data_IF_032569169135
#
_entry.id   IF_032569169135
#
_cell.length_a   1.000
_cell.length_b   1.000
_cell.length_c   1.000
_cell.angle_alpha   90.00
_cell.angle_beta   90.00
_cell.angle_gamma   90.00
#
_symmetry.space_group_name_H-M   'P 1'
#
loop_
_entity.id
_entity.type
_entity.pdbx_description
1 polymer ?
#
# COMPACT_ATOMS: atom_id res chain seq x y z
N UNK A 1 28.46 30.99 -39.60
CA UNK A 1 27.66 30.12 -40.04
C UNK A 1 27.52 29.44 -41.43
N UNK A 2 27.96 28.49 -41.77
CA UNK A 2 27.98 27.48 -43.18
C UNK A 2 26.53 27.47 -43.67
N UNK A 3 25.92 27.62 -44.38
CA UNK A 3 24.72 27.48 -45.39
C UNK A 3 24.69 25.94 -45.13
N UNK A 4 25.58 25.05 -45.25
CA UNK A 4 25.43 23.30 -44.91
C UNK A 4 24.90 22.98 -43.97
N UNK A 5 25.38 23.73 -42.41
CA UNK A 5 24.64 23.49 -41.34
C UNK A 5 23.27 23.88 -41.03
N UNK A 6 22.61 24.92 -41.57
CA UNK A 6 21.27 25.24 -41.43
C UNK A 6 20.17 24.23 -41.90
N UNK A 7 20.64 23.73 -43.55
CA UNK A 7 20.03 23.16 -44.13
C UNK A 7 18.99 22.34 -44.02
N UNK A 8 19.53 21.05 -43.38
CA UNK A 8 18.60 20.51 -42.38
C UNK A 8 17.23 20.93 -41.56
N UNK A 9 17.84 21.71 -40.64
CA UNK A 9 16.63 22.33 -39.90
C UNK A 9 15.57 22.86 -41.12
N UNK A 10 16.29 23.63 -41.87
CA UNK A 10 15.18 24.29 -42.76
C UNK A 10 14.47 23.53 -43.69
N UNK A 11 14.76 22.00 -43.90
CA UNK A 11 14.35 21.07 -44.45
C UNK A 11 12.92 20.56 -43.34
N UNK A 12 13.54 20.44 -42.44
CA UNK A 12 12.30 19.94 -40.92
C UNK A 12 11.23 21.15 -40.95
N UNK A 13 11.62 22.19 -41.39
CA UNK A 13 10.36 23.12 -41.70
C UNK A 13 10.56 24.48 -40.36
N UNK A 14 11.26 24.70 -39.70
CA UNK A 14 12.21 25.79 -39.40
C UNK A 14 11.92 26.88 -40.09
N UNK A 15 11.98 28.16 -39.33
CA UNK A 15 12.20 29.21 -40.33
C UNK A 15 14.03 29.65 -40.43
N UNK A 16 14.09 30.49 -41.21
CA UNK A 16 15.67 30.62 -41.82
C UNK A 16 16.53 31.27 -40.50
N UNK A 17 15.83 32.06 -39.35
CA UNK A 17 16.31 32.90 -38.51
C UNK A 17 16.49 31.62 -37.34
N UNK A 18 15.23 30.42 -36.93
CA UNK A 18 15.75 29.97 -35.74
C UNK A 18 16.77 28.62 -36.17
N UNK A 19 16.07 28.30 -37.40
CA UNK A 19 17.89 27.14 -38.12
C UNK A 19 18.82 27.85 -37.60
N UNK A 20 19.75 29.11 -38.18
CA UNK A 20 20.46 29.96 -37.62
C UNK A 20 21.01 29.69 -36.11
N UNK A 21 19.76 29.92 -35.48
CA UNK A 21 19.83 30.55 -34.20
C UNK A 21 20.37 28.72 -33.14
N UNK A 22 19.96 27.61 -33.70
CA UNK A 22 20.40 26.13 -33.37
C UNK A 22 21.44 26.53 -33.82
N UNK A 23 22.14 26.14 -34.78
CA UNK A 23 23.34 25.75 -35.20
C UNK A 23 24.34 27.19 -34.57
N UNK A 24 24.38 28.11 -34.25
CA UNK A 24 24.80 28.67 -33.13
C UNK A 24 24.99 28.65 -32.13
N UNK A 25 23.88 27.92 -31.17
CA UNK A 25 23.83 26.98 -30.06
C UNK A 25 25.03 26.23 -30.14
N UNK A 26 24.97 25.63 -31.03
CA UNK A 26 25.82 24.04 -31.07
C UNK A 26 25.12 23.01 -31.48
N UNK A 27 23.77 23.15 -32.01
CA UNK A 27 22.56 22.31 -32.14
C UNK A 27 22.45 21.73 -33.19
N UNK A 28 23.22 20.73 -33.83
CA UNK A 28 23.49 20.27 -35.10
C UNK A 28 22.49 19.48 -35.90
N UNK A 29 21.70 18.66 -35.07
CA UNK A 29 20.69 17.78 -34.95
C UNK A 29 19.73 17.84 -33.78
N UNK A 30 18.45 16.94 -34.07
CA UNK A 30 17.54 16.75 -33.62
C UNK A 30 18.00 16.33 -32.03
N UNK A 31 18.28 15.32 -32.27
CA UNK A 31 19.13 14.27 -31.16
C UNK A 31 19.83 15.72 -29.65
N UNK A 32 20.50 16.01 -30.50
CA UNK A 32 21.47 17.40 -29.66
C UNK A 32 20.43 17.88 -28.86
N UNK A 33 19.20 18.17 -29.40
CA UNK A 33 18.27 18.88 -28.35
C UNK A 33 17.46 17.69 -26.87
N UNK A 34 17.91 16.55 -26.75
CA UNK A 34 17.27 15.65 -26.20
C UNK A 34 17.74 16.03 -24.68
N UNK A 35 19.11 16.94 -24.23
CA UNK A 35 19.16 17.22 -22.69
C UNK A 35 18.88 18.74 -22.85
N UNK A 36 18.33 19.45 -23.91
CA UNK A 36 18.19 20.82 -23.76
C UNK A 36 16.75 21.03 -23.11
N UNK A 37 16.69 21.98 -21.84
CA UNK A 37 15.62 21.99 -21.55
C UNK A 37 14.51 23.37 -22.21
N UNK A 38 13.57 23.43 -22.29
CA UNK A 38 12.44 23.92 -22.64
C UNK A 38 12.96 25.74 -22.85
N UNK A 39 13.22 25.97 -21.48
CA UNK A 39 13.48 27.36 -20.85
C UNK A 39 14.55 27.53 -21.50
N UNK A 40 16.05 27.13 -21.66
CA UNK A 40 17.05 26.94 -22.39
C UNK A 40 16.82 27.15 -23.53
N UNK A 41 15.86 26.12 -24.18
CA UNK A 41 15.74 26.37 -25.95
C UNK A 41 15.11 27.91 -25.98
N UNK A 42 13.71 28.52 -25.57
CA UNK A 42 13.41 29.61 -25.38
C UNK A 42 14.38 30.69 -25.09
N UNK A 43 15.37 30.83 -24.44
CA UNK A 43 16.69 31.70 -24.06
C UNK A 43 17.11 31.77 -24.93
N UNK A 44 17.34 31.29 -26.34
CA UNK A 44 18.59 31.75 -27.25
C UNK A 44 17.38 32.53 -28.20
N UNK A 45 18.48 33.96 -28.47
CA UNK A 45 17.66 34.90 -29.10
C UNK A 45 17.51 34.05 -30.98
N UNK A 46 16.17 34.20 -31.14
CA UNK A 46 15.68 33.61 -32.47
C UNK A 46 15.07 32.35 -32.45
N UNK A 47 14.70 31.97 -31.44
CA UNK A 47 14.06 30.78 -30.97
C UNK A 47 12.81 31.05 -29.98
N UNK A 48 11.59 31.21 -30.47
CA UNK A 48 10.46 31.24 -30.20
C UNK A 48 9.72 30.19 -29.99
N UNK A 49 8.13 30.10 -29.50
CA UNK A 49 7.19 28.84 -29.33
C UNK A 49 6.82 28.30 -30.46
N UNK A 50 7.29 28.49 -31.82
CA UNK A 50 6.69 28.05 -32.96
C UNK A 50 7.89 27.12 -33.77
N UNK A 51 9.21 27.56 -32.99
CA UNK A 51 10.11 26.73 -32.98
C UNK A 51 10.92 25.63 -32.10
N UNK A 52 10.18 25.96 -30.88
CA UNK A 52 9.95 25.12 -30.04
C UNK A 52 9.39 23.78 -30.25
N UNK A 53 7.45 24.05 -30.29
CA UNK A 53 6.69 22.97 -30.85
C UNK A 53 7.10 22.33 -32.63
N UNK A 54 7.88 22.89 -33.16
CA UNK A 54 8.69 22.16 -34.37
C UNK A 54 9.36 21.30 -33.69
N UNK A 55 10.55 21.68 -33.19
CA UNK A 55 11.65 20.95 -32.34
C UNK A 55 10.60 20.10 -31.80
N UNK A 56 9.97 20.28 -30.93
CA UNK A 56 9.39 19.15 -30.17
C UNK A 56 8.17 18.04 -31.01
N UNK A 57 8.00 18.45 -31.86
CA UNK A 57 6.93 17.32 -32.69
C UNK A 57 8.10 16.18 -33.41
N UNK A 58 9.03 17.16 -33.98
CA UNK A 58 10.28 16.29 -34.75
C UNK A 58 11.22 15.51 -33.68
N UNK A 59 11.17 15.51 -32.36
CA UNK A 59 11.26 14.66 -30.97
C UNK A 59 10.47 13.29 -31.19
N UNK A 60 9.44 13.85 -31.25
CA UNK A 60 8.36 13.39 -30.88
C UNK A 60 7.72 12.99 -29.23
N UNK A 61 8.05 14.23 -28.71
CA UNK A 61 8.16 14.37 -27.24
C UNK A 61 8.29 16.11 -27.12
N UNK A 62 7.44 16.42 -26.09
CA UNK A 62 7.57 17.78 -25.77
C UNK A 62 9.15 17.85 -25.16
N UNK A 63 9.73 19.08 -24.86
CA UNK A 63 10.98 19.16 -24.32
C UNK A 63 10.69 19.18 -22.42
N UNK A 64 11.89 18.86 -21.98
CA UNK A 64 11.47 19.00 -20.24
C UNK A 64 11.50 20.45 -19.98
N UNK A 65 10.71 21.35 -19.05
CA UNK A 65 10.34 22.30 -18.59
C UNK A 65 11.82 21.92 -17.18
N UNK A 66 12.55 22.72 -17.09
CA UNK A 66 13.40 22.77 -16.08
C UNK A 66 12.89 22.59 -14.71
N UNK A 67 11.92 23.75 -14.55
CA UNK A 67 10.79 23.46 -13.20
C UNK A 67 10.35 22.04 -12.81
N UNK A 68 9.81 21.20 -13.76
CA UNK A 68 9.22 20.24 -13.58
C UNK A 68 10.60 19.32 -13.65
N UNK A 69 11.50 19.47 -14.48
CA UNK A 69 12.61 18.53 -14.14
C UNK A 69 13.11 18.56 -12.59
N UNK A 70 13.48 19.61 -11.82
CA UNK A 70 13.71 19.84 -10.67
C UNK A 70 12.88 19.43 -9.48
N UNK A 71 11.36 19.67 -9.77
CA UNK A 71 10.07 19.30 -8.95
C UNK A 71 10.10 17.68 -9.15
N UNK A 72 10.31 16.81 -9.96
CA UNK A 72 10.63 15.05 -9.95
C UNK A 72 11.69 15.01 -9.26
N UNK A 73 12.77 15.40 -9.57
CA UNK A 73 14.18 15.35 -8.33
C UNK A 73 14.03 15.62 -6.94
N UNK A 74 12.38 16.14 -6.58
CA UNK A 74 12.06 16.20 -5.01
C UNK A 74 12.43 17.59 -4.79
N UNK A 75 13.18 17.91 -5.52
CA UNK A 75 12.93 19.94 -5.05
C UNK A 75 11.38 20.51 -5.17
N UNK A 76 11.49 21.61 -3.57
CA UNK A 76 10.25 21.70 -3.29
C UNK A 76 10.06 23.43 -4.73
N UNK A 77 8.93 23.57 -5.31
CA UNK A 77 8.47 24.02 -6.30
C UNK A 77 9.28 25.86 -6.00
N UNK A 78 8.95 26.19 -4.82
CA UNK A 78 10.00 27.17 -4.67
C UNK A 78 11.37 26.94 -5.20
N UNK A 79 11.61 26.61 -4.41
CA UNK A 79 13.55 26.17 -5.08
C UNK A 79 13.55 25.50 -6.46
N UNK A 80 12.94 25.01 -7.03
CA UNK A 80 12.58 24.64 -8.89
C UNK A 80 12.35 25.95 -9.35
N UNK A 81 11.79 26.62 -9.00
CA UNK A 81 11.89 28.12 -9.64
C UNK A 81 13.15 28.96 -9.58
N UNK A 82 13.43 29.15 -8.42
CA UNK A 82 14.58 29.56 -7.93
C UNK A 82 15.59 29.64 -9.01
N UNK A 83 15.98 28.31 -9.55
CA UNK A 83 16.88 27.75 -10.35
C UNK A 83 16.50 27.69 -11.59
N UNK A 84 15.40 28.00 -11.96
CA UNK A 84 14.96 28.35 -13.26
C UNK A 84 15.03 29.83 -14.00
N UNK A 85 14.35 30.59 -13.10
CA UNK A 85 15.02 31.60 -12.75
C UNK A 85 16.12 32.29 -13.24
N UNK A 86 17.12 31.70 -11.98
CA UNK A 86 18.63 31.51 -12.31
C UNK A 86 19.76 30.69 -13.60
N UNK A 87 18.43 30.62 -14.52
CA UNK A 87 19.19 29.78 -15.65
C UNK A 87 19.96 28.43 -15.88
N UNK A 88 19.50 27.88 -14.27
CA UNK A 88 20.10 26.42 -13.75
C UNK A 88 19.17 25.75 -14.22
N UNK A 89 19.39 25.04 -15.48
CA UNK A 89 18.00 24.00 -16.10
C UNK A 89 18.51 22.21 -16.07
N UNK A 90 19.99 22.34 -15.47
CA UNK A 90 20.53 21.11 -15.43
C UNK A 90 22.36 20.72 -14.15
N UNK A 91 22.05 19.54 -14.11
CA UNK A 91 22.99 19.20 -12.83
C UNK A 91 24.25 19.99 -12.91
N UNK A 92 24.12 19.72 -14.31
CA UNK A 92 26.13 19.85 -14.99
C UNK A 92 26.20 21.78 -14.66
N UNK A 93 24.93 22.31 -14.80
CA UNK A 93 25.33 23.64 -14.80
C UNK A 93 24.84 24.13 -13.09
N UNK A 94 24.11 23.67 -12.47
CA UNK A 94 24.70 23.65 -10.74
C UNK A 94 25.99 23.17 -10.41
N UNK A 95 26.69 22.54 -10.74
CA UNK A 95 27.75 21.85 -10.48
C UNK A 95 28.81 22.71 -10.73
N UNK A 96 28.62 23.79 -11.61
CA UNK A 96 29.77 24.89 -11.49
C UNK A 96 29.28 26.45 -11.02
N UNK A 97 28.16 26.55 -10.18
CA UNK A 97 28.00 26.98 -8.96
C UNK A 97 28.43 27.10 -7.81
N UNK A 98 28.87 27.86 -7.53
CA UNK A 98 29.64 28.02 -5.71
C UNK A 98 28.62 27.44 -4.96
N UNK A 99 28.46 27.42 -3.70
CA UNK A 99 27.33 27.01 -2.67
C UNK A 99 27.24 28.35 -2.42
N UNK A 100 27.82 29.14 -2.15
CA UNK A 100 27.71 31.00 -1.80
C UNK A 100 26.68 31.76 -3.04
N UNK A 101 27.13 31.54 -4.38
CA UNK A 101 26.37 31.86 -5.22
C UNK A 101 24.49 31.10 -5.18
N UNK A 102 24.90 30.15 -4.65
CA UNK A 102 23.50 29.25 -4.44
C UNK A 102 22.48 30.21 -3.53
N UNK A 103 23.54 30.27 -2.21
CA UNK A 103 22.45 31.22 -1.20
C UNK A 103 22.54 33.48 -1.83
N UNK A 104 23.06 33.08 -2.71
CA UNK A 104 22.57 34.50 -2.62
C UNK A 104 21.72 34.35 -3.74
N UNK A 105 20.93 33.48 -4.33
CA UNK A 105 19.70 33.10 -4.97
C UNK A 105 18.29 32.65 -4.42
N UNK A 106 19.33 33.55 -3.10
CA UNK A 106 17.98 33.18 -1.93
C UNK A 106 17.67 31.67 -1.59
N UNK A 107 18.29 30.72 -1.74
CA UNK A 107 18.40 29.51 -1.30
C UNK A 107 18.82 28.98 0.44
N UNK A 108 17.83 28.71 1.04
CA UNK A 108 18.63 28.33 2.64
C UNK A 108 19.19 27.15 2.43
N UNK A 109 19.58 26.67 3.49
CA UNK A 109 20.94 26.10 4.11
C UNK A 109 20.32 24.61 3.47
N UNK A 110 18.63 24.59 4.04
CA UNK A 110 18.17 23.73 4.22
C UNK A 110 17.94 23.18 2.44
N UNK A 111 17.67 24.18 1.30
CA UNK A 111 17.34 23.73 0.41
C UNK A 111 18.70 22.98 -0.22
N UNK A 112 19.86 24.20 0.10
CA UNK A 112 21.40 23.43 -0.43
C UNK A 112 21.92 22.43 -0.38
N UNK A 113 21.48 21.80 1.05
CA UNK A 113 22.28 20.81 1.48
C UNK A 113 20.74 19.75 0.64
N UNK A 114 19.47 19.84 0.34
CA UNK A 114 18.58 18.91 -0.51
C UNK A 114 19.02 19.24 -1.70
N UNK A 115 20.11 20.17 -2.57
CA UNK A 115 20.82 19.86 -3.83
C UNK A 115 21.49 19.34 -3.81
N UNK A 116 22.70 19.61 -2.65
CA UNK A 116 23.63 18.54 -2.27
C UNK A 116 23.72 17.12 -2.27
N UNK A 117 22.47 17.05 -1.32
CA UNK A 117 21.59 15.81 -1.39
C UNK A 117 21.43 14.91 -2.75
N UNK A 118 20.65 15.61 -3.36
CA UNK A 118 20.54 15.61 -5.05
C UNK A 118 21.80 14.89 -5.98
N UNK A 119 22.18 15.99 -6.25
CA UNK A 119 24.04 15.97 -6.09
C UNK A 119 25.00 14.43 -5.98
N UNK A 120 24.47 14.42 -4.38
CA UNK A 120 25.16 13.34 -3.74
C UNK A 120 24.37 12.19 -4.16
N UNK A 121 23.49 12.02 -4.43
CA UNK A 121 22.54 10.81 -4.78
C UNK A 121 22.92 10.35 -6.42
N UNK A 122 23.02 11.29 -7.13
CA UNK A 122 23.75 11.31 -8.55
C UNK A 122 24.95 10.72 -8.55
N UNK A 123 25.99 11.22 -7.80
CA UNK A 123 27.55 11.36 -7.36
C UNK A 123 27.81 10.03 -6.53
N UNK A 124 26.79 9.71 -5.67
CA UNK A 124 27.23 8.25 -4.73
C UNK A 124 26.13 7.33 -4.93
N UNK A 125 25.38 7.46 -5.49
CA UNK A 125 24.53 6.50 -6.52
C UNK A 125 25.20 5.33 -6.66
N UNK A 126 26.70 5.25 -6.83
CA UNK A 126 27.20 4.07 -6.78
C UNK A 126 27.87 3.15 -6.18
N UNK A 127 27.40 1.90 -5.88
CA UNK A 127 27.80 1.12 -5.33
C UNK A 127 27.71 0.50 -7.15
N UNK A 128 29.95 0.39 -7.08
CA UNK A 128 30.00 0.63 -8.66
C UNK A 128 28.99 -0.30 -9.91
N UNK A 129 28.06 -0.69 -9.36
CA UNK A 129 27.14 -1.12 -10.55
C UNK A 129 26.12 -0.30 -10.56
N UNK A 130 25.53 0.52 -9.56
CA UNK A 130 24.09 1.59 -9.51
C UNK A 130 24.06 2.26 -10.67
N UNK A 131 25.24 3.33 -11.05
CA UNK A 131 25.64 4.28 -11.88
C UNK A 131 25.27 3.81 -13.56
N UNK A 132 25.85 2.91 -13.52
CA UNK A 132 25.92 1.87 -15.08
C UNK A 132 24.83 1.58 -15.12
N UNK A 133 23.99 1.23 -14.59
CA UNK A 133 22.20 0.83 -14.44
C UNK A 133 21.82 1.86 -15.20
N UNK A 134 21.74 3.12 -14.09
CA UNK A 134 20.85 4.47 -14.49
C UNK A 134 21.16 4.63 -15.56
N UNK A 135 22.51 5.03 -16.14
CA UNK A 135 22.94 5.68 -17.33
C UNK A 135 22.41 4.48 -18.43
N UNK A 136 22.84 3.17 -18.05
CA UNK A 136 21.94 2.18 -18.80
C UNK A 136 20.58 2.82 -19.30
N UNK A 137 19.74 2.70 -18.48
CA UNK A 137 18.30 2.89 -18.51
C UNK A 137 17.89 3.93 -18.93
N UNK A 138 18.94 5.06 -18.34
CA UNK A 138 18.28 6.67 -19.22
C UNK A 138 18.72 6.54 -20.88
N UNK A 139 19.99 5.85 -21.56
CA UNK A 139 20.20 5.46 -23.17
C UNK A 139 19.29 5.17 -23.58
N UNK A 140 18.84 3.94 -22.78
CA UNK A 140 16.87 3.77 -23.32
C UNK A 140 16.00 4.54 -23.63
N UNK A 141 15.91 5.78 -23.15
CA UNK A 141 15.16 6.20 -22.93
C UNK A 141 14.10 6.08 -21.87
N UNK A 142 14.34 5.59 -20.76
CA UNK A 142 13.31 5.72 -19.40
C UNK A 142 14.13 7.01 -18.81
N UNK A 143 12.72 7.71 -17.94
CA UNK A 143 13.46 9.12 -17.29
C UNK A 143 14.48 8.76 -15.76
N UNK A 144 14.77 9.69 -15.62
CA UNK A 144 15.96 9.55 -14.84
C UNK A 144 15.78 9.30 -12.97
N UNK A 145 14.25 9.51 -13.09
CA UNK A 145 13.83 9.14 -11.65
C UNK A 145 13.19 7.40 -12.20
N UNK A 146 12.84 7.12 -12.68
CA UNK A 146 12.45 5.87 -13.33
C UNK A 146 13.27 4.99 -13.60
N UNK A 147 14.73 5.48 -14.17
CA UNK A 147 15.68 4.58 -14.16
C UNK A 147 16.52 4.35 -12.82
N UNK A 148 16.88 5.08 -12.10
CA UNK A 148 16.58 4.99 -10.27
C UNK A 148 16.36 3.93 -9.92
N UNK A 149 14.72 4.01 -10.18
CA UNK A 149 13.84 2.80 -9.52
C UNK A 149 14.31 1.40 -10.25
N UNK A 150 14.62 1.67 -10.83
CA UNK A 150 15.15 0.19 -11.78
C UNK A 150 16.34 -0.26 -11.40
N UNK A 151 17.45 0.95 -11.57
CA UNK A 151 18.55 0.70 -11.22
C UNK A 151 19.04 0.08 -9.09
N UNK A 152 17.56 -0.06 -8.82
CA UNK A 152 17.57 -0.60 -7.13
C UNK A 152 17.85 -2.52 -7.64
N UNK A 153 17.14 -2.93 -8.62
CA UNK A 153 17.43 -4.02 -8.88
C UNK A 153 18.79 -4.50 -10.12
N UNK A 154 19.28 -5.85 -9.89
CA UNK A 154 19.82 -6.22 -11.15
C UNK A 154 19.23 -6.04 -12.52
N UNK A 155 19.92 -6.10 -13.71
CA UNK A 155 19.52 -6.31 -15.13
C UNK A 155 18.29 -7.56 -15.47
N UNK A 156 19.35 -8.41 -14.36
CA UNK A 156 18.82 -10.10 -14.73
C UNK A 156 17.47 -10.33 -13.55
N UNK A 157 17.43 -9.97 -12.45
CA UNK A 157 16.42 -9.50 -11.80
C UNK A 157 15.25 -9.17 -12.39
N UNK A 158 15.63 -7.95 -13.08
CA UNK A 158 13.92 -7.48 -14.05
C UNK A 158 14.12 -7.93 -14.94
N UNK A 159 14.75 -8.58 -15.37
CA UNK A 159 14.49 -9.41 -16.67
C UNK A 159 13.71 -10.88 -16.58
N UNK A 160 13.75 -11.73 -15.52
CA UNK A 160 13.06 -12.42 -14.52
C UNK A 160 11.95 -12.01 -13.91
N UNK A 161 11.41 -10.71 -13.74
CA UNK A 161 10.16 -10.70 -13.15
C UNK A 161 9.07 -10.80 -14.15
N UNK A 162 7.93 -10.55 -13.67
CA UNK A 162 7.09 -11.02 -14.76
C UNK A 162 6.17 -9.55 -14.44
N UNK A 163 5.79 -9.29 -16.02
CA UNK A 163 4.85 -7.99 -16.30
C UNK A 163 4.22 -7.64 -15.34
N UNK A 164 3.76 -8.26 -14.31
CA UNK A 164 2.73 -7.49 -13.53
C UNK A 164 3.77 -7.36 -11.97
N UNK A 165 4.69 -7.99 -12.06
CA UNK A 165 5.38 -7.46 -10.62
C UNK A 165 6.24 -6.23 -11.14
N UNK A 166 6.60 -6.02 -12.32
CA UNK A 166 7.53 -4.82 -12.49
C UNK A 166 6.72 -3.65 -12.16
N UNK A 167 5.11 -3.80 -12.78
CA UNK A 167 3.62 -2.42 -12.73
C UNK A 167 3.86 -2.58 -11.07
N UNK A 168 3.37 -3.39 -10.36
CA UNK A 168 3.59 -2.93 -8.45
C UNK A 168 4.52 -2.22 -8.19
N UNK A 169 5.53 -1.83 -8.97
CA UNK A 169 6.68 -1.40 -8.14
C UNK A 169 6.57 0.26 -8.67
N UNK A 170 6.35 0.75 -7.89
CA UNK A 170 5.84 2.42 -7.17
C UNK A 170 6.58 3.28 -8.12
N UNK A 171 5.99 3.72 -9.18
CA UNK A 171 6.32 4.35 -10.19
C UNK A 171 6.47 3.93 -11.45
N UNK A 172 6.34 2.71 -11.77
CA UNK A 172 6.75 2.01 -13.53
C UNK A 172 5.52 1.58 -13.65
N UNK A 173 5.13 2.45 -14.89
CA UNK A 173 4.14 2.32 -15.39
C UNK A 173 3.82 1.39 -16.83
N UNK A 174 2.74 1.20 -17.54
CA UNK A 174 2.87 0.51 -18.75
C UNK A 174 3.87 0.58 -20.00
N UNK A 175 3.93 2.47 -20.11
CA UNK A 175 5.13 2.81 -20.85
C UNK A 175 6.61 2.46 -20.44
N UNK A 176 6.82 3.00 -19.10
CA UNK A 176 8.45 2.57 -18.56
C UNK A 176 8.69 1.03 -18.42
N UNK A 177 7.25 0.19 -18.43
CA UNK A 177 7.84 -1.23 -19.44
C UNK A 177 7.94 -1.34 -20.46
N UNK A 178 7.16 -0.68 -21.21
CA UNK A 178 7.51 -1.02 -22.77
C UNK A 178 8.72 -0.27 -23.09
N UNK A 179 9.56 0.19 -22.51
CA UNK A 179 10.97 0.99 -22.70
C UNK A 179 11.81 -0.28 -22.09
N UNK A 180 11.87 -0.42 -20.95
CA UNK A 180 12.20 -1.98 -20.70
C UNK A 180 12.46 -3.27 -21.02
N UNK A 181 11.04 -3.69 -22.08
CA UNK A 181 11.31 -4.36 -22.88
C UNK A 181 12.07 -4.04 -23.97
N UNK A 182 11.61 -3.41 -24.14
CA UNK A 182 12.72 -2.59 -25.77
C UNK A 182 14.35 -2.86 -25.53
N UNK A 183 14.86 -2.07 -24.33
CA UNK A 183 15.90 -2.08 -23.65
C UNK A 183 16.59 -3.21 -23.94
N UNK A 184 15.75 -4.49 -23.12
CA UNK A 184 16.07 -5.95 -23.19
C UNK A 184 16.34 -6.79 -23.73
N UNK A 185 15.63 -6.25 -25.10
CA UNK A 185 15.46 -6.84 -26.72
C UNK A 185 14.22 -8.06 -26.38
N UNK A 186 13.56 -8.48 -25.42
CA UNK A 186 12.53 -9.31 -25.35
C UNK A 186 11.45 -8.71 -24.19
N UNK A 187 10.33 -9.25 -24.45
CA UNK A 187 8.83 -9.27 -23.76
C UNK A 187 9.12 -9.65 -22.40
N UNK A 188 8.38 -8.97 -21.03
CA UNK A 188 8.41 -9.66 -19.73
C UNK A 188 7.35 -10.84 -20.17
N UNK A 189 8.00 -11.84 -19.50
CA UNK A 189 6.81 -13.02 -19.17
C UNK A 189 5.55 -12.20 -18.30
N UNK A 190 4.42 -12.97 -18.77
CA UNK A 190 3.13 -12.54 -18.01
C UNK A 190 3.62 -13.62 -16.59
N UNK A 191 2.56 -13.19 -15.48
CA UNK A 191 2.92 -14.36 -14.39
C UNK A 191 2.32 -15.07 -14.70
N UNK A 192 1.90 -15.62 -15.46
CA UNK A 192 0.81 -16.72 -15.50
C UNK A 192 2.38 -17.72 -16.92
N UNK A 193 3.18 -17.03 -17.13
CA UNK A 193 4.35 -17.57 -17.94
C UNK A 193 5.37 -18.23 -17.20
N UNK A 194 5.71 -17.14 -16.22
CA UNK A 194 7.01 -17.40 -15.28
C UNK A 194 6.16 -18.27 -14.00
N UNK A 195 5.25 -17.97 -13.63
CA UNK A 195 4.55 -19.18 -12.33
C UNK A 195 3.44 -20.55 -12.63
N UNK A 196 4.13 -21.67 -12.62
CA UNK A 196 3.48 -22.86 -13.08
C UNK A 196 2.22 -22.67 -12.43
N UNK A 197 1.87 -22.70 -10.88
CA UNK A 197 1.28 -22.27 -10.08
C UNK A 197 0.13 -21.87 -10.23
N UNK A 198 0.56 -20.48 -10.32
CA UNK A 198 -0.25 -19.08 -11.15
C UNK A 198 -1.45 -19.72 -12.32
N UNK A 199 -0.88 -20.73 -13.43
CA UNK A 199 -1.01 -20.83 -14.39
C UNK A 199 -2.42 -22.10 -13.79
N UNK A 200 -1.60 -23.11 -12.86
CA UNK A 200 -2.70 -23.77 -12.77
C UNK A 200 -3.92 -23.47 -12.08
N UNK A 201 -3.90 -22.59 -10.83
CA UNK A 201 -5.46 -21.87 -10.43
C UNK A 201 -5.78 -21.27 -11.46
N UNK A 202 -5.51 -20.28 -12.27
CA UNK A 202 -6.02 -19.48 -13.27
C UNK A 202 -6.94 -20.26 -14.14
N UNK A 203 -6.68 -21.39 -14.59
CA UNK A 203 -7.26 -22.42 -15.84
C UNK A 203 -8.01 -23.37 -14.52
N UNK A 204 -8.02 -22.83 -13.52
CA UNK A 204 -9.60 -23.84 -12.61
C UNK A 204 -10.42 -22.15 -12.58
N UNK A 205 -10.17 -21.34 -13.10
CA UNK A 205 -10.73 -20.04 -13.27
C UNK A 205 -10.99 -19.70 -11.07
N UNK A 206 -9.41 -19.53 -10.51
CA UNK A 206 -9.41 -18.70 -9.39
C UNK A 206 -8.79 -17.28 -9.87
N UNK A 207 -9.25 -16.09 -9.13
CA UNK A 207 -9.10 -15.06 -9.95
C UNK A 207 -8.49 -14.54 -9.02
N UNK A 208 -7.59 -13.46 -10.10
CA UNK A 208 -7.20 -11.95 -8.71
C UNK A 208 -6.41 -12.28 -7.31
N UNK A 209 -7.16 -11.52 -6.09
CA UNK A 209 -6.22 -11.44 -5.55
C UNK A 209 -6.04 -12.77 -4.45
N UNK A 210 -7.19 -13.73 -4.69
CA UNK A 210 -7.57 -15.42 -4.14
C UNK A 210 -6.24 -16.00 -4.70
N UNK A 211 -6.18 -15.30 -6.31
CA UNK A 211 -4.74 -16.47 -6.65
C UNK A 211 -3.45 -16.55 -6.11
N UNK A 212 -3.17 -14.95 -5.82
CA UNK A 212 -1.86 -14.11 -5.13
C UNK A 212 -1.99 -14.70 -4.12
N UNK A 213 -2.96 -15.00 -3.19
CA UNK A 213 -2.95 -15.49 -1.80
C UNK A 213 -2.32 -17.07 -1.41
N UNK A 214 -2.77 -17.72 -2.45
CA UNK A 214 -2.54 -19.38 -2.93
C UNK A 214 -0.92 -19.60 -2.97
N UNK A 215 -0.62 -18.43 -4.38
CA UNK A 215 1.18 -19.08 -4.49
C UNK A 215 1.45 -18.39 -3.45
N UNK A 216 1.50 -16.88 -2.91
CA UNK A 216 2.12 -16.62 -1.50
C UNK A 216 2.27 -17.68 -0.77
N UNK A 217 1.31 -18.51 -0.48
CA UNK A 217 1.03 -19.33 0.49
C UNK A 217 2.06 -20.57 0.28
N UNK A 218 2.35 -20.44 -1.44
CA UNK A 218 3.08 -21.95 -1.72
C UNK A 218 2.56 -22.82 -2.42
N UNK A 219 0.61 -22.52 -1.91
CA UNK A 219 -0.05 -24.07 -2.44
C UNK A 219 -0.29 -23.78 -4.48
N UNK A 220 0.41 -25.12 -4.99
CA UNK A 220 0.67 -24.73 -6.21
C UNK A 220 -0.17 -25.75 -6.73
N UNK A 221 -0.90 -26.54 -5.99
CA UNK A 221 -1.75 -27.69 -6.46
C UNK A 221 -3.00 -27.98 -5.33
N UNK A 222 -4.04 -28.60 -5.97
CA UNK A 222 -5.22 -28.67 -5.37
C UNK A 222 -4.89 -29.75 -3.76
N UNK A 223 -4.08 -30.18 -4.42
CA UNK A 223 -3.21 -31.76 -3.27
C UNK A 223 -3.12 -30.65 -1.89
N UNK A 224 -2.33 -29.90 -2.51
CA UNK A 224 -2.08 -28.78 -1.22
C UNK A 224 -2.52 -27.77 -0.27
N UNK A 225 -4.02 -27.65 -1.12
CA UNK A 225 -5.20 -27.33 -0.53
C UNK A 225 -6.20 -28.57 0.26
N UNK A 226 -5.62 -29.91 0.17
CA UNK A 226 -6.48 -30.83 1.05
C UNK A 226 -5.56 -30.88 2.37
N UNK A 227 -4.30 -29.88 2.84
CA UNK A 227 -3.80 -30.23 3.32
C UNK A 227 -3.91 -29.12 4.47
N UNK A 228 -4.55 -27.96 4.24
CA UNK A 228 -4.70 -27.33 5.04
C UNK A 228 -6.48 -27.98 5.96
N UNK A 229 -6.51 -26.81 6.44
CA UNK A 229 -7.98 -27.16 7.47
C UNK A 229 -9.07 -25.75 6.80
N UNK A 230 -10.44 -26.59 6.49
CA UNK A 230 -11.07 -25.62 6.05
C UNK A 230 -11.21 -23.99 6.17
N UNK A 231 -10.72 -23.26 7.49
CA UNK A 231 -10.48 -22.25 7.89
C UNK A 231 -9.46 -21.61 7.45
N UNK A 232 -8.69 -22.48 7.56
CA UNK A 232 -7.31 -21.40 6.92
C UNK A 232 -7.99 -21.42 5.56
N UNK A 233 -8.43 -22.28 4.23
CA UNK A 233 -9.15 -22.36 3.43
C UNK A 233 -9.75 -20.82 3.57
N UNK A 234 -11.03 -20.79 4.00
CA UNK A 234 -11.68 -19.59 4.52
C UNK A 234 -10.83 -18.15 4.40
N UNK A 235 -9.99 -18.39 5.59
CA UNK A 235 -9.55 -17.00 5.74
C UNK A 235 -8.12 -16.90 4.88
N UNK A 236 -8.29 -17.32 3.73
CA UNK A 236 -7.28 -16.91 2.63
C UNK A 236 -7.58 -15.62 2.02
N UNK A 237 -7.14 -14.23 1.93
CA UNK A 237 -7.33 -13.09 1.63
C UNK A 237 -7.78 -13.61 0.20
N UNK A 238 -8.40 -12.25 -0.19
CA UNK A 238 -9.14 -12.37 -1.26
C UNK A 238 -10.25 -13.41 -1.57
N UNK A 239 -10.17 -14.66 -1.17
CA UNK A 239 -11.22 -15.50 -1.58
C UNK A 239 -13.06 -15.34 -1.34
N UNK A 240 -13.43 -14.87 -2.22
CA UNK A 240 -15.01 -14.45 -1.82
C UNK A 240 -15.62 -15.91 -2.18
N UNK A 241 -17.07 -15.84 -1.72
CA UNK A 241 -18.26 -16.56 -1.55
C UNK A 241 -17.81 -17.37 -3.32
N UNK A 242 -17.56 -16.51 -4.08
CA UNK A 242 -17.72 -17.25 -5.77
C UNK A 242 -16.26 -18.16 -5.49
N UNK A 243 -15.54 -17.96 -5.09
CA UNK A 243 -13.70 -18.64 -5.73
C UNK A 243 -14.26 -19.60 -3.88
N UNK A 244 -14.49 -19.27 -2.81
CA UNK A 244 -14.73 -20.78 -2.27
C UNK A 244 -15.11 -21.37 -2.67
N UNK A 245 -16.49 -21.39 -3.60
CA UNK A 245 -17.69 -22.27 -4.26
C UNK A 245 -16.55 -22.96 -4.93
N UNK A 246 -15.79 -22.27 -5.97
CA UNK A 246 -14.94 -23.08 -6.94
C UNK A 246 -14.02 -24.26 -6.09
N UNK A 247 -13.63 -24.06 -5.22
CA UNK A 247 -12.15 -24.24 -4.46
C UNK A 247 -13.58 -25.94 -4.06
N UNK A 248 -14.31 -25.46 -3.11
CA UNK A 248 -15.69 -26.54 -2.67
C UNK A 248 -15.69 -27.84 -3.97
N UNK A 249 -15.71 -26.98 -5.05
CA UNK A 249 -15.90 -28.23 -5.92
C UNK A 249 -14.70 -29.24 -6.56
N UNK A 250 -13.62 -27.82 -6.94
CA UNK A 250 -12.37 -29.04 -7.27
C UNK A 250 -12.13 -29.93 -5.54
N UNK A 251 -12.34 -29.56 -4.48
CA UNK A 251 -11.72 -30.70 -3.11
C UNK A 251 -13.12 -31.48 -2.96
N UNK A 252 -14.63 -31.45 -3.93
CA UNK A 252 -15.39 -32.45 -3.69
C UNK A 252 -15.88 -32.46 -1.82
N UNK A 253 -15.38 -31.30 -1.45
CA UNK A 253 -15.87 -31.21 0.10
C UNK A 253 -16.74 -30.09 -0.05
N UNK A 254 -17.72 -29.37 0.96
CA UNK A 254 -18.11 -28.64 1.32
C UNK A 254 -16.92 -27.68 2.55
N UNK A 255 -16.52 -26.45 2.03
CA UNK A 255 -15.92 -26.07 3.31
C UNK A 255 -16.75 -24.69 3.97
N UNK A 256 -18.06 -24.67 3.45
CA UNK A 256 -19.17 -24.06 4.27
C UNK A 256 -19.80 -25.42 5.05
N UNK A 257 -20.18 -24.62 6.39
CA UNK A 257 -20.60 -26.00 7.16
C UNK A 257 -22.47 -25.59 7.44
N UNK A 258 -23.02 -24.13 6.49
CA UNK A 258 -23.79 -23.99 6.57
C UNK A 258 -25.03 -25.26 6.16
N UNK A 259 -25.05 -25.66 5.35
CA UNK A 259 -25.88 -26.71 5.03
C UNK A 259 -25.95 -27.62 5.81
N UNK A 260 -24.63 -27.81 6.81
CA UNK A 260 -25.25 -28.96 8.02
C UNK A 260 -26.26 -28.03 9.06
N UNK A 261 -26.04 -26.87 9.26
CA UNK A 261 -27.01 -26.41 10.69
C UNK A 261 -28.09 -26.23 9.48
N UNK A 262 -28.05 -26.26 8.16
CA UNK A 262 -29.56 -26.29 7.43
C UNK A 262 -30.54 -27.69 8.08
N UNK A 263 -29.63 -28.62 7.41
CA UNK A 263 -30.55 -29.73 7.89
C UNK A 263 -30.65 -30.16 9.68
N UNK A 264 -29.99 -29.95 10.45
CA UNK A 264 -30.30 -29.34 11.65
C UNK A 264 -31.45 -28.80 11.71
N UNK A 265 -32.02 -28.42 10.72
CA UNK A 265 -33.56 -27.08 11.48
C UNK A 265 -33.31 -25.80 11.45
N UNK A 266 -31.84 -25.55 11.45
CA UNK A 266 -31.26 -23.73 11.60
C UNK A 266 -32.24 -23.37 9.73
N UNK A 267 -32.41 -22.11 10.66
CA UNK A 267 -33.09 -21.08 9.32
C UNK A 267 -31.74 -20.15 8.77
N UNK A 268 -31.87 -20.18 7.35
CA UNK A 268 -30.67 -20.14 6.54
C UNK A 268 -29.43 -18.54 7.09
N UNK A 269 -30.19 -17.56 7.53
CA UNK A 269 -29.70 -16.84 8.35
C UNK A 269 -28.73 -17.09 9.47
N UNK A 270 -29.15 -17.68 10.40
CA UNK A 270 -28.31 -18.01 11.52
C UNK A 270 -27.36 -19.06 10.88
N UNK A 271 -27.59 -20.07 10.24
CA UNK A 271 -27.02 -20.92 9.98
C UNK A 271 -25.63 -20.49 8.77
N UNK A 272 -25.90 -19.48 7.94
CA UNK A 272 -24.93 -18.79 7.54
C UNK A 272 -23.93 -17.82 8.63
N UNK A 273 -24.77 -17.27 9.53
CA UNK A 273 -23.96 -16.59 10.93
C UNK A 273 -22.81 -17.40 11.70
N UNK A 274 -23.66 -18.88 11.78
CA UNK A 274 -22.45 -19.56 12.53
C UNK A 274 -21.26 -19.96 11.77
N UNK A 275 -21.84 -20.26 10.48
CA UNK A 275 -20.47 -20.68 9.41
C UNK A 275 -19.50 -19.26 9.26
N UNK A 276 -19.93 -18.11 9.44
CA UNK A 276 -19.17 -17.34 9.33
C UNK A 276 -18.32 -16.74 10.13
N UNK A 277 -19.05 -17.17 11.80
CA UNK A 277 -18.10 -17.26 12.74
C UNK A 277 -17.19 -18.55 12.65
N UNK A 278 -17.49 -19.17 11.92
CA UNK A 278 -16.58 -20.46 11.87
C UNK A 278 -16.62 -21.43 12.82
N UNK A 279 -17.90 -21.58 12.85
CA UNK A 279 -18.29 -22.30 13.89
C UNK A 279 -19.44 -23.62 13.57
N UNK A 280 -18.80 -25.05 13.40
CA UNK A 280 -18.61 -25.63 12.21
C UNK A 280 -19.44 -26.95 12.51
N UNK A 281 -19.35 -27.49 14.17
CA UNK A 281 -20.21 -28.28 14.70
C UNK A 281 -20.89 -27.96 16.02
N UNK A 282 -22.08 -28.77 16.54
CA UNK A 282 -22.62 -28.67 17.56
C UNK A 282 -21.49 -28.50 19.29
N UNK A 283 -20.81 -29.22 18.98
CA UNK A 283 -19.50 -29.62 19.82
C UNK A 283 -18.87 -28.02 19.63
N UNK A 284 -18.38 -27.10 19.14
CA UNK A 284 -18.12 -26.34 18.62
C UNK A 284 -19.05 -24.88 19.36
N UNK A 285 -20.00 -25.11 19.02
CA UNK A 285 -20.62 -24.18 19.18
C UNK A 285 -21.56 -23.83 20.64
N UNK A 286 -21.43 -25.36 21.76
CA UNK A 286 -21.34 -25.81 23.15
C UNK A 286 -20.54 -24.96 23.71
N UNK A 287 -19.09 -24.83 23.18
CA UNK A 287 -18.27 -24.13 23.86
C UNK A 287 -18.25 -22.63 23.76
N UNK A 288 -19.31 -21.77 22.52
CA UNK A 288 -19.30 -20.73 22.62
C UNK A 288 -20.21 -20.25 23.81
N UNK A 289 -19.90 -18.83 24.21
CA UNK A 289 -20.64 -18.25 25.51
C UNK A 289 -21.78 -17.70 24.49
N UNK A 290 -23.14 -17.01 25.34
CA UNK A 290 -24.26 -16.08 24.97
C UNK A 290 -23.40 -15.08 24.33
N UNK A 291 -23.06 -14.40 24.73
CA UNK A 291 -21.97 -12.62 24.31
C UNK A 291 -21.28 -13.43 23.28
N UNK A 292 -20.27 -14.24 23.02
CA UNK A 292 -20.02 -14.14 21.79
C UNK A 292 -20.72 -14.52 21.06
N UNK A 293 -21.83 -15.22 20.84
CA UNK A 293 -22.48 -15.78 20.06
C UNK A 293 -23.20 -14.05 19.21
N UNK A 294 -24.00 -13.15 20.49
CA UNK A 294 -24.83 -12.39 20.31
C UNK A 294 -23.54 -11.19 19.34
N UNK A 295 -22.27 -11.40 20.20
CA UNK A 295 -21.11 -10.68 19.33
C UNK A 295 -21.05 -10.84 17.95
N UNK A 296 -21.29 -11.65 16.90
CA UNK A 296 -21.48 -11.75 15.90
C UNK A 296 -22.64 -11.38 15.10
N UNK A 297 -21.95 -10.81 14.49
CA UNK A 297 -22.99 -9.58 13.63
C UNK A 297 -23.97 -10.14 12.65
N UNK A 298 -25.07 -10.17 13.04
CA UNK A 298 -26.21 -10.71 12.36
C UNK A 298 -27.43 -11.58 13.39
N UNK A 299 -26.11 -12.13 14.20
CA UNK A 299 -27.59 -13.11 15.38
C UNK A 299 -27.75 -12.53 16.69
N UNK A 300 -29.43 -12.84 16.43
CA UNK A 300 -30.27 -11.83 17.62
C UNK A 300 -30.21 -12.78 19.14
N UNK A 301 -31.50 -12.40 19.77
CA UNK A 301 -32.12 -13.13 21.11
C UNK A 301 -32.70 -14.20 20.54
N UNK A 302 -33.33 -13.91 18.77
CA UNK A 302 -33.88 -14.96 18.30
C UNK A 302 -33.25 -16.63 18.13
N UNK A 303 -32.21 -15.76 17.48
CA UNK A 303 -31.07 -16.96 16.64
C UNK A 303 -30.25 -17.35 18.25
N UNK A 304 -29.96 -16.73 19.41
CA UNK A 304 -29.87 -17.81 20.62
C UNK A 304 -30.42 -19.04 21.36
N UNK A 305 -31.54 -18.19 21.38
CA UNK A 305 -32.45 -19.51 21.02
C UNK A 305 -32.69 -20.85 20.68
N UNK A 306 -32.38 -20.40 19.13
CA UNK A 306 -32.48 -21.47 18.46
C UNK A 306 -31.11 -22.39 18.82
N UNK A 307 -30.18 -21.60 18.89
CA UNK A 307 -28.97 -22.35 19.14
C UNK A 307 -29.19 -23.30 20.56
N UNK A 308 -29.37 -23.28 21.81
CA UNK A 308 -29.82 -23.23 22.85
C UNK A 308 -30.63 -24.35 23.00
N UNK A 309 -32.20 -24.67 21.87
CA UNK A 309 -32.92 -25.27 21.71
C UNK A 309 -32.18 -26.35 21.41
N UNK A 310 -31.48 -26.25 20.05
CA UNK A 310 -30.52 -27.50 18.74
C UNK A 310 -29.67 -27.95 20.17
N UNK A 311 -28.91 -27.21 20.92
CA UNK A 311 -27.61 -27.94 22.03
C UNK A 311 -28.73 -28.55 23.24
N UNK A 312 -30.36 -28.76 23.32
CA UNK A 312 -30.97 -28.82 24.25
C UNK A 312 -30.49 -28.58 25.95
N UNK A 313 -29.37 -27.20 25.86
CA UNK A 313 -29.58 -26.37 26.81
C UNK A 313 -28.91 -24.92 26.53
N UNK A 314 -28.89 -24.05 27.89
CA UNK A 314 -28.22 -22.71 27.40
C UNK A 314 -27.05 -22.65 27.62
N UNK A 315 -26.40 -21.67 26.39
CA UNK A 315 -25.26 -21.85 26.50
C UNK A 315 -24.72 -20.77 27.91
N UNK A 316 -23.22 -21.03 28.06
CA UNK A 316 -22.77 -20.25 29.06
C UNK A 316 -22.94 -19.04 28.94
N UNK A 317 -23.15 -18.21 30.58
CA UNK A 317 -22.92 -16.52 30.39
C UNK A 317 -22.45 -16.38 31.90
N UNK A 318 -21.59 -15.72 32.11
CA UNK A 318 -21.26 -15.02 33.34
C UNK A 318 -21.29 -14.12 33.71
N UNK A 319 -22.67 -13.10 32.95
CA UNK A 319 -22.26 -11.61 33.29
C UNK A 319 -23.46 -11.35 34.02
N UNK A 320 -24.35 -12.67 34.50
CA UNK A 320 -25.04 -12.35 35.94
C UNK A 320 -24.34 -12.26 36.99
N UNK A 321 -23.28 -13.51 36.91
CA UNK A 321 -22.36 -13.69 38.05
C UNK A 321 -21.33 -12.48 38.40
N UNK A 322 -21.21 -11.99 37.28
CA UNK A 322 -20.20 -11.13 37.42
C UNK A 322 -21.17 -9.99 38.18
N UNK A 323 -22.07 -9.58 37.43
CA UNK A 323 -23.18 -8.50 37.78
C UNK A 323 -22.81 -8.55 39.08
N UNK A 324 -23.47 -9.54 40.21
CA UNK A 324 -23.49 -9.67 41.30
C UNK A 324 -22.44 -9.98 42.37
N UNK A 325 -21.32 -9.74 41.90
CA UNK A 325 -20.10 -9.54 42.41
C UNK A 325 -19.85 -7.75 42.19
N UNK A 326 -20.25 -7.05 41.34
CA UNK A 326 -20.53 -5.51 41.77
C UNK A 326 -19.56 -5.00 40.33
N UNK A 327 -20.00 -5.52 39.04
CA UNK A 327 -19.47 -5.17 38.05
C UNK A 327 -20.43 -4.69 37.02
N UNK A 328 -20.25 -3.40 36.65
CA UNK A 328 -20.75 -2.73 35.76
C UNK A 328 -21.56 -3.77 34.81
N UNK A 329 -22.11 -3.70 34.06
CA UNK A 329 -23.10 -4.50 33.12
C UNK A 329 -22.12 -4.52 31.64
N UNK A 330 -21.24 -3.83 31.00
CA UNK A 330 -20.39 -3.42 30.30
C UNK A 330 -19.08 -4.41 30.68
N UNK A 331 -18.48 -4.29 31.76
CA UNK A 331 -17.17 -5.38 31.92
C UNK A 331 -17.72 -6.76 32.50
N UNK A 332 -18.73 -7.05 32.86
CA UNK A 332 -19.36 -8.17 32.90
C UNK A 332 -19.52 -8.85 31.62
N UNK A 333 -20.14 -8.32 30.68
CA UNK A 333 -20.41 -8.56 29.47
C UNK A 333 -18.89 -9.09 28.36
N UNK A 334 -18.19 -7.94 28.62
CA UNK A 334 -16.61 -7.90 28.30
C UNK A 334 -15.94 -9.29 28.40
N UNK A 335 -15.71 -9.39 29.54
CA UNK A 335 -15.38 -10.50 30.30
C UNK A 335 -16.03 -11.92 29.98
N UNK A 336 -17.06 -11.91 30.09
CA UNK A 336 -17.64 -13.45 29.52
C UNK A 336 -17.98 -13.49 27.68
N UNK A 337 -17.80 -12.37 27.08
CA UNK A 337 -17.27 -12.42 25.33
C UNK A 337 -16.21 -13.01 25.60
N UNK A 338 -15.10 -12.90 26.52
CA UNK A 338 -13.82 -13.18 26.36
C UNK A 338 -13.45 -14.74 27.03
N UNK A 339 -14.74 -15.51 27.64
CA UNK A 339 -14.12 -16.49 28.00
C UNK A 339 -13.98 -17.01 29.28
N UNK A 340 -13.78 -15.18 29.98
CA UNK A 340 -14.02 -15.14 31.28
C UNK A 340 -15.05 -15.69 32.49
N UNK A 341 -15.28 -16.97 32.51
CA UNK A 341 -16.32 -17.22 33.45
C UNK A 341 -16.78 -17.28 34.89
N UNK A 342 -15.25 -17.49 35.55
CA UNK A 342 -15.57 -17.53 36.96
C UNK A 342 -13.91 -16.31 37.05
N UNK A 343 -14.33 -16.61 38.54
CA UNK A 343 -13.08 -15.98 39.09
C UNK A 343 -11.55 -16.57 38.91
N UNK A 344 -11.49 -17.42 39.05
CA UNK A 344 -10.47 -18.73 38.79
C UNK A 344 -9.99 -18.35 37.38
N UNK A 345 -10.86 -18.13 36.18
CA UNK A 345 -10.26 -17.61 34.78
C UNK A 345 -9.70 -15.98 34.94
N UNK A 346 -10.33 -15.56 35.96
CA UNK A 346 -9.89 -14.03 36.07
C UNK A 346 -8.67 -14.10 36.87
N UNK A 347 -8.17 -14.85 37.17
CA UNK A 347 -6.78 -15.29 38.09
C UNK A 347 -5.92 -15.75 37.29
N UNK A 348 -6.08 -15.93 36.31
CA UNK A 348 -5.22 -16.78 35.15
C UNK A 348 -4.68 -15.38 34.54
N UNK A 349 -5.16 -14.45 34.06
CA UNK A 349 -5.21 -12.94 33.46
C UNK A 349 -3.95 -12.20 34.36
N UNK A 350 -3.05 -11.42 33.36
CA UNK A 350 -2.44 -10.84 33.48
C UNK A 350 -3.02 -9.08 33.25
N UNK A 351 -2.44 -8.26 33.98
CA UNK A 351 -3.39 -7.23 33.48
C UNK A 351 -2.82 -6.73 31.90
N UNK A 352 -1.82 -7.00 31.43
CA UNK A 352 -1.33 -6.78 30.36
C UNK A 352 -2.25 -7.65 29.51
N UNK A 353 -2.63 -8.87 29.46
CA UNK A 353 -4.21 -9.55 29.19
C UNK A 353 -5.06 -8.99 29.25
N UNK A 354 -5.90 -8.29 30.11
CA UNK A 354 -6.60 -7.59 30.22
C UNK A 354 -6.90 -5.97 29.46
N UNK A 355 -5.56 -5.59 29.53
CA UNK A 355 -5.62 -4.46 28.06
C UNK A 355 -5.38 -4.99 27.09
N UNK A 356 -5.04 -6.27 26.40
CA UNK A 356 -5.26 -6.59 25.13
C UNK A 356 -6.31 -6.90 25.22
N UNK A 357 -7.19 -7.41 25.58
CA UNK A 357 -8.92 -7.59 25.63
C UNK A 357 -9.66 -6.36 25.38
N UNK A 358 -9.00 -5.21 25.76
CA UNK A 358 -9.32 -3.64 25.62
C UNK A 358 -9.98 -3.17 26.74
N UNK A 359 -9.73 -3.41 27.86
CA UNK A 359 -10.34 -3.08 28.89
C UNK A 359 -8.94 -1.56 29.23
N UNK A 360 -9.60 -0.65 30.19
CA UNK A 360 -8.33 0.68 30.12
C UNK A 360 -8.14 0.06 31.77
N UNK A 361 -6.83 0.84 31.77
CA UNK A 361 -5.63 0.60 32.87
C UNK A 361 -6.41 0.37 34.31
N UNK A 362 -7.89 1.29 34.81
CA UNK A 362 -8.30 1.29 35.91
C UNK A 362 -9.48 0.21 36.08
N UNK A 363 -10.16 -0.03 34.88
CA UNK A 363 -10.86 -1.18 34.54
C UNK A 363 -10.15 -2.44 34.86
N UNK A 364 -8.81 -2.56 34.48
CA UNK A 364 -7.95 -3.67 34.40
C UNK A 364 -7.11 -4.16 36.18
N UNK A 365 -6.80 -2.61 36.76
CA UNK A 365 -6.74 -2.33 38.28
C UNK A 365 -8.07 -3.24 38.65
N UNK A 366 -9.00 -2.78 39.01
CA UNK A 366 -10.47 -2.95 39.24
C UNK A 366 -10.79 -4.69 39.49
N UNK A 367 -10.13 -5.52 37.87
CA UNK A 367 -10.90 -6.67 38.36
C UNK A 367 -9.66 -7.77 38.74
N UNK A 368 -8.08 -7.12 38.44
CA UNK A 368 -7.01 -7.56 39.53
C UNK A 368 -7.44 -7.83 40.82
N UNK A 369 -8.07 -6.33 41.34
CA UNK A 369 -8.20 -6.42 42.59
C UNK A 369 -9.32 -7.42 43.31
N UNK A 370 -10.49 -7.70 42.14
CA UNK A 370 -11.95 -8.45 42.74
C UNK A 370 -11.11 -9.99 42.24
N UNK A 371 -9.83 -10.32 41.21
CA UNK A 371 -9.39 -11.49 41.55
C UNK A 371 -8.87 -12.42 42.43
N UNK A 372 -8.33 -11.08 43.45
CA UNK A 372 -7.20 -11.61 44.24
C UNK A 372 -8.65 -11.52 45.72
N UNK A 373 -9.83 -11.52 45.35
CA UNK A 373 -10.60 -11.30 46.28
C UNK A 373 -11.00 -9.69 47.44
N UNK A 374 -10.08 -8.93 46.77
CA UNK A 374 -10.85 -7.65 47.63
C UNK A 374 -12.03 -7.61 47.20
N UNK A 375 -13.20 -6.90 48.56
CA UNK A 375 -14.65 -6.82 47.85
C UNK A 375 -14.42 -5.73 47.09
N UNK A 376 -15.66 -5.31 45.94
CA UNK A 376 -15.35 -4.15 45.30
C UNK A 376 -15.77 -3.18 46.48
N UNK A 377 -16.59 -3.49 47.41
CA UNK A 377 -17.13 -2.21 48.12
C UNK A 377 -15.67 -1.46 49.02
N UNK A 378 -15.06 -1.94 49.25
CA UNK A 378 -13.72 -1.83 49.68
C UNK A 378 -12.68 -0.86 48.99
N UNK A 379 -13.13 -1.11 47.73
CA UNK A 379 -12.14 -0.85 46.94
C UNK A 379 -13.02 0.27 45.67
N UNK A 380 -14.10 0.87 46.51
CA UNK A 380 -14.54 1.69 45.66
C UNK A 380 -13.93 3.43 45.76
N UNK A 381 -13.51 3.75 44.42
CA UNK A 381 -12.88 4.63 44.52
C UNK A 381 -14.29 5.89 44.72
N UNK A 382 -13.97 6.96 45.52
CA UNK A 382 -14.81 8.12 45.84
C UNK A 382 -16.07 8.34 45.04
N UNK A 383 -17.11 8.32 45.00
CA UNK A 383 -18.15 8.46 44.38
C UNK A 383 -17.95 9.70 42.66
N UNK A 384 -17.60 9.32 41.88
CA UNK A 384 -17.35 10.00 40.23
C UNK A 384 -18.54 11.23 40.68
N UNK A 385 -18.12 12.45 41.28
CA UNK A 385 -18.77 13.73 41.00
C UNK A 385 -19.11 13.80 39.44
N UNK A 386 -19.50 14.28 38.58
CA UNK A 386 -19.16 14.67 37.43
C UNK A 386 -19.19 16.24 37.16
N UNK A 387 -18.60 16.93 37.93
CA UNK A 387 -18.28 17.93 37.45
C UNK A 387 -16.96 18.09 36.33
N UNK A 388 -18.13 17.83 35.26
CA UNK A 388 -17.53 18.80 33.74
C UNK A 388 -16.92 20.05 34.56
N UNK A 389 -15.27 20.23 34.12
CA UNK A 389 -15.03 21.21 33.94
C UNK A 389 -15.77 22.18 32.80
N UNK A 390 -16.51 23.24 33.48
CA UNK A 390 -16.95 24.42 33.01
C UNK A 390 -16.58 24.66 31.83
N UNK A 391 -16.95 24.93 30.55
CA UNK A 391 -16.80 26.27 29.29
C UNK A 391 -16.97 27.20 29.73
N UNK A 392 -15.71 27.93 30.80
CA UNK A 392 -15.68 29.50 30.77
C UNK A 392 -15.57 29.82 29.45
N UNK A 393 -16.49 30.78 29.08
CA UNK A 393 -16.61 31.79 28.27
C UNK A 393 -15.04 32.58 27.34
N UNK A 394 -14.72 32.22 26.18
CA UNK A 394 -14.18 33.03 25.83
C UNK A 394 -15.01 34.66 25.16
N UNK A 395 -15.24 35.78 26.19
CA UNK A 395 -16.06 36.90 24.96
C UNK A 395 -15.52 38.22 25.62
N UNK A 396 -14.09 38.34 25.50
CA UNK A 396 -13.38 40.06 25.51
C UNK A 396 -11.67 39.57 24.70
N UNK A 397 -11.63 40.72 24.00
CA UNK A 397 -12.15 42.18 23.27
C UNK A 397 -11.66 42.39 22.13
#
# INVERSE_FOLDING_TARGET
>A
VSLRRVAPWTREGLSPVSAHALVRAGWFRIEDLAPVSREEFLARPGLGLGALERCETLLGRPLVSSLQFWMEGGLPQRTARLLSRARIHSLEQLERHAPEALHDLGLGLPEVAALAGLMRRVALGGGAGGDAEVLFWCRQGVPPAKAQILAGFARDEIAAMSREDLLEVPGIGPHTLRLCEKALGRKFPKREESNPAWAYWRRLGVSGPALAALVARGLRSVEDLRRLDRREIRRLPGCGTRTLRRIEALLGTALSSAGSWKALGLPGRLANGLDRAGIDTLEELAKVTREELLAQGGLDRGSLERCEALLGRRLPSAVKDWRARGLPQRLAWTLSRRRVLTVEDLRRLTGADLLRFGFDREEAELLLDLARGAHPEEARPAPFTGRRPGAAAARSR
#
